data_IF_871937651502
#
_entry.id   IF_871937651502
#
_cell.length_a   1.000
_cell.length_b   1.000
_cell.length_c   1.000
_cell.angle_alpha   90.00
_cell.angle_beta   90.00
_cell.angle_gamma   90.00
#
_symmetry.space_group_name_H-M   'P 1'
#
loop_
_entity.id
_entity.type
_entity.pdbx_description
1 polymer ?
#
# COMPACT_ATOMS: atom_id res chain seq x y z
N UNK A 1 -22.49 51.89 -34.98
CA UNK A 1 -22.96 50.33 -35.32
C UNK A 1 -21.04 50.12 -35.41
N UNK A 2 -20.29 50.41 -34.69
CA UNK A 2 -18.88 49.72 -34.61
C UNK A 2 -18.24 48.90 -33.01
N UNK A 3 -19.44 48.61 -31.86
CA UNK A 3 -19.14 48.40 -30.94
C UNK A 3 -19.21 46.83 -30.43
N UNK A 4 -20.01 46.53 -31.02
CA UNK A 4 -20.23 44.60 -31.21
C UNK A 4 -19.53 43.95 -31.92
N UNK A 5 -18.97 43.91 -32.76
CA UNK A 5 -17.82 42.89 -33.35
C UNK A 5 -16.92 42.20 -32.39
N UNK A 6 -16.32 42.79 -31.86
CA UNK A 6 -15.25 43.46 -31.02
C UNK A 6 -15.19 42.04 -29.72
N UNK A 7 -16.06 41.90 -28.67
CA UNK A 7 -16.30 41.44 -28.02
C UNK A 7 -16.62 39.79 -28.65
N UNK A 8 -18.07 39.59 -29.70
CA UNK A 8 -17.36 38.02 -30.10
C UNK A 8 -16.78 37.17 -30.31
N UNK A 9 -15.10 38.38 -30.96
CA UNK A 9 -14.22 37.37 -31.80
C UNK A 9 -13.30 36.95 -30.19
N UNK A 10 -13.46 37.84 -29.10
CA UNK A 10 -13.02 37.37 -27.83
C UNK A 10 -13.25 36.34 -27.81
N UNK A 11 -14.75 36.00 -26.89
CA UNK A 11 -15.57 34.72 -26.41
C UNK A 11 -14.91 33.75 -27.49
N UNK A 12 -15.03 33.77 -28.87
CA UNK A 12 -14.46 32.91 -29.82
C UNK A 12 -12.93 32.00 -29.47
N UNK A 13 -12.12 33.00 -29.14
CA UNK A 13 -10.62 32.44 -28.98
C UNK A 13 -10.74 32.17 -27.73
N UNK A 14 -11.10 32.74 -26.57
CA UNK A 14 -11.56 31.83 -25.19
C UNK A 14 -11.71 30.42 -25.65
N UNK A 15 -12.96 29.72 -25.89
CA UNK A 15 -13.43 28.93 -26.18
C UNK A 15 -12.63 27.98 -26.35
N UNK A 16 -12.00 28.17 -28.15
CA UNK A 16 -10.63 27.44 -28.13
C UNK A 16 -9.62 26.90 -27.89
N UNK A 17 -9.38 28.07 -26.37
CA UNK A 17 -8.07 27.77 -25.94
C UNK A 17 -8.53 26.86 -24.94
N UNK A 18 -9.93 26.91 -24.29
CA UNK A 18 -9.98 25.92 -23.11
C UNK A 18 -10.20 24.82 -23.62
N UNK A 19 -10.52 24.37 -24.85
CA UNK A 19 -10.88 23.13 -25.21
C UNK A 19 -9.63 22.48 -25.89
N UNK A 20 -9.01 23.31 -26.53
CA UNK A 20 -7.64 22.60 -26.78
C UNK A 20 -6.51 22.11 -25.87
N UNK A 21 -7.13 22.44 -24.69
CA UNK A 21 -6.38 22.26 -22.94
C UNK A 21 -6.82 21.25 -22.66
N UNK A 22 -7.88 20.84 -22.66
CA UNK A 22 -8.70 19.84 -22.21
C UNK A 22 -8.10 18.48 -23.49
N UNK A 23 -8.68 18.61 -24.39
CA UNK A 23 -7.85 17.72 -25.47
C UNK A 23 -6.34 17.49 -25.12
N UNK A 24 -5.45 18.00 -24.68
CA UNK A 24 -4.09 17.81 -24.40
C UNK A 24 -3.56 16.69 -23.05
N UNK A 25 -4.91 17.35 -22.06
CA UNK A 25 -4.90 16.43 -20.93
C UNK A 25 -5.35 15.30 -20.60
N UNK A 26 -6.08 14.65 -21.79
CA UNK A 26 -6.88 13.57 -21.85
C UNK A 26 -5.98 12.81 -22.69
N UNK A 27 -5.14 13.48 -23.64
CA UNK A 27 -3.69 12.75 -24.28
C UNK A 27 -2.42 12.72 -23.78
N UNK A 28 -2.75 13.07 -22.58
CA UNK A 28 -1.26 13.06 -21.95
C UNK A 28 -1.66 12.02 -20.81
N UNK A 29 -3.31 12.02 -20.22
CA UNK A 29 -3.81 10.88 -19.44
C UNK A 29 -3.66 9.62 -20.48
N UNK A 30 -4.21 9.48 -21.60
CA UNK A 30 -4.34 8.35 -22.31
C UNK A 30 -2.66 7.81 -22.31
N UNK A 31 -1.26 8.51 -22.71
CA UNK A 31 -0.51 7.87 -23.21
C UNK A 31 0.31 7.47 -21.62
N UNK A 32 0.40 7.98 -20.63
CA UNK A 32 0.19 7.63 -19.85
C UNK A 32 -0.67 6.34 -19.01
N UNK A 33 -1.66 6.20 -19.08
CA UNK A 33 -2.18 4.80 -19.25
C UNK A 33 -1.76 3.98 -20.13
N UNK A 34 -1.32 3.77 -21.23
CA UNK A 34 -0.72 2.87 -22.31
C UNK A 34 0.62 2.82 -21.82
N UNK A 35 1.30 3.85 -21.40
CA UNK A 35 2.65 3.70 -21.08
C UNK A 35 2.82 2.85 -19.42
N UNK A 36 1.54 2.72 -18.93
CA UNK A 36 1.42 1.90 -17.70
C UNK A 36 0.96 0.34 -17.88
N UNK A 37 0.53 0.15 -18.95
CA UNK A 37 0.04 -0.85 -19.05
C UNK A 37 1.12 -1.42 -20.04
N UNK A 38 2.15 -1.15 -20.70
CA UNK A 38 2.99 -1.53 -21.65
C UNK A 38 4.22 -2.09 -20.06
N UNK A 39 4.07 -1.24 -19.30
CA UNK A 39 5.25 -1.56 -17.86
C UNK A 39 4.49 -2.69 -17.32
N UNK A 40 3.12 -2.72 -17.32
CA UNK A 40 2.73 -4.05 -16.97
C UNK A 40 3.43 -5.09 -17.27
N UNK A 41 3.34 -5.53 -18.31
CA UNK A 41 3.31 -6.88 -19.09
C UNK A 41 5.05 -7.33 -19.23
N UNK A 42 5.53 -6.65 -18.22
CA UNK A 42 7.19 -6.77 -17.77
C UNK A 42 7.15 -6.26 -16.26
N UNK A 43 6.49 -6.15 -15.24
CA UNK A 43 6.47 -5.69 -14.09
C UNK A 43 7.62 -6.60 -13.16
N UNK A 44 8.96 -5.80 -13.07
CA UNK A 44 9.90 -6.48 -12.30
C UNK A 44 9.73 -7.16 -10.83
N UNK A 45 8.21 -6.79 -10.43
CA UNK A 45 8.16 -7.37 -8.83
C UNK A 45 7.62 -8.94 -8.89
N UNK A 46 7.43 -9.61 -10.75
CA UNK A 46 6.94 -10.63 -10.56
C UNK A 46 8.11 -11.40 -10.12
N UNK A 47 9.75 -10.95 -10.26
CA UNK A 47 10.85 -11.60 -9.57
C UNK A 47 10.73 -11.79 -8.17
N UNK A 48 10.30 -10.98 -7.29
CA UNK A 48 10.18 -10.57 -5.85
C UNK A 48 8.50 -11.98 -5.55
N UNK A 49 7.96 -11.65 -6.47
CA UNK A 49 6.21 -12.68 -6.71
C UNK A 49 7.35 -13.99 -6.51
N UNK A 50 7.97 -14.54 -6.85
CA UNK A 50 8.21 -15.89 -7.58
C UNK A 50 9.48 -16.58 -6.33
N UNK A 51 10.20 -15.00 -6.37
CA UNK A 51 11.07 -15.58 -4.86
C UNK A 51 10.51 -15.59 -3.52
N UNK A 52 9.18 -14.89 -3.31
CA UNK A 52 8.67 -14.96 -2.11
C UNK A 52 7.69 -16.38 -1.95
N UNK A 53 6.92 -17.06 -3.21
CA UNK A 53 6.61 -18.07 -3.54
C UNK A 53 7.51 -19.74 -2.96
N UNK A 54 9.01 -18.93 -3.81
CA UNK A 54 10.06 -19.89 -2.83
C UNK A 54 10.17 -19.87 -1.78
N UNK A 55 10.16 -19.17 -0.96
CA UNK A 55 10.46 -18.94 0.11
C UNK A 55 9.01 -19.02 1.32
N UNK A 56 8.16 -19.55 0.62
CA UNK A 56 6.75 -19.64 1.18
C UNK A 56 6.37 -21.15 1.23
N UNK A 57 7.00 -21.83 0.24
CA UNK A 57 7.00 -23.22 0.19
C UNK A 57 8.85 -23.95 0.74
N UNK A 58 9.22 -23.24 1.28
CA UNK A 58 11.00 -23.62 1.97
C UNK A 58 10.76 -23.66 2.99
N UNK A 59 11.23 -25.19 3.73
CA UNK A 59 11.14 -25.44 4.95
C UNK A 59 12.69 -24.80 5.62
N UNK A 60 12.62 -24.05 6.71
CA UNK A 60 12.90 -23.04 7.05
C UNK A 60 13.22 -23.55 8.60
N UNK A 61 14.23 -22.57 8.90
CA UNK A 61 13.96 -22.28 10.91
C UNK A 61 14.69 -23.70 11.55
N UNK A 62 14.61 -23.60 13.16
CA UNK A 62 14.47 -24.34 13.38
C UNK A 62 14.13 -26.09 13.10
N UNK A 63 12.51 -25.75 13.10
CA UNK A 63 11.82 -26.91 12.80
C UNK A 63 11.78 -27.39 11.44
N UNK A 64 12.27 -27.06 10.68
CA UNK A 64 13.17 -27.51 9.10
C UNK A 64 11.30 -27.24 8.60
N UNK A 65 10.09 -26.07 9.27
CA UNK A 65 9.26 -26.29 8.37
C UNK A 65 8.69 -24.90 7.30
N UNK A 66 7.77 -25.39 6.25
CA UNK A 66 7.50 -24.12 5.65
C UNK A 66 6.26 -23.34 5.87
N UNK A 67 6.14 -22.48 5.20
CA UNK A 67 4.77 -21.38 5.61
C UNK A 67 3.45 -21.87 5.21
N UNK A 68 3.79 -23.03 4.42
CA UNK A 68 2.23 -23.54 3.58
C UNK A 68 1.40 -23.96 4.87
N UNK A 69 1.43 -23.95 6.16
CA UNK A 69 0.63 -24.27 7.35
C UNK A 69 -0.23 -22.66 7.67
N UNK A 70 0.82 -21.82 6.92
CA UNK A 70 0.55 -20.45 7.97
C UNK A 70 -0.76 -19.69 7.25
N UNK A 71 -1.92 -19.77 8.47
CA UNK A 71 -3.16 -19.15 8.65
C UNK A 71 -3.21 -17.34 8.23
N UNK A 72 -3.34 -16.87 7.07
CA UNK A 72 -3.21 -15.49 6.80
C UNK A 72 -4.70 -15.08 7.20
N UNK A 73 -5.74 -15.79 8.09
CA UNK A 73 -7.29 -15.21 8.02
C UNK A 73 -8.22 -15.90 7.52
N UNK A 74 -7.71 -16.33 6.42
CA UNK A 74 -8.96 -17.38 5.97
C UNK A 74 -8.79 -19.15 6.04
N UNK A 75 -7.68 -19.60 6.83
CA UNK A 75 -7.85 -20.83 6.99
C UNK A 75 -6.36 -21.46 6.74
N UNK A 76 -5.57 -22.26 7.38
CA UNK A 76 -4.39 -22.41 7.03
C UNK A 76 -4.15 -22.87 5.67
N UNK A 77 -2.95 -22.05 5.59
CA UNK A 77 -2.58 -22.48 4.05
C UNK A 77 -3.37 -21.55 3.02
N UNK A 78 -4.21 -21.00 3.01
CA UNK A 78 -5.15 -20.53 2.04
C UNK A 78 -4.44 -18.83 1.62
N UNK A 79 -3.85 -18.58 0.65
CA UNK A 79 -3.29 -17.50 0.21
C UNK A 79 -4.01 -16.77 -0.33
N UNK A 80 -4.37 -17.46 -1.50
CA UNK A 80 -5.71 -17.18 -2.48
C UNK A 80 -6.33 -15.49 -1.71
N UNK A 81 -6.58 -14.04 -1.91
CA UNK A 81 -7.56 -12.90 -1.34
C UNK A 81 -6.81 -13.20 -0.67
N UNK A 82 -6.07 -13.63 0.53
CA UNK A 82 -5.80 -13.32 1.70
C UNK A 82 -5.42 -12.10 1.91
N UNK A 83 -4.70 -11.32 1.50
CA UNK A 83 -3.82 -9.61 1.32
C UNK A 83 -5.59 -9.15 1.62
N UNK A 84 -6.28 -9.56 0.55
CA UNK A 84 -7.68 -8.39 0.29
C UNK A 84 -8.46 -8.42 1.87
N UNK A 85 -7.98 -9.23 2.94
CA UNK A 85 -8.36 -9.40 3.96
C UNK A 85 -8.20 -8.77 5.27
N UNK A 86 -6.86 -8.14 4.78
CA UNK A 86 -5.97 -7.52 6.19
C UNK A 86 -5.59 -6.27 6.24
N UNK A 87 -5.64 -5.71 7.01
CA UNK A 87 -4.98 -6.24 8.62
C UNK A 87 -6.79 -6.78 9.00
N UNK A 88 -6.38 -7.48 10.16
CA UNK A 88 -7.94 -8.49 10.94
C UNK A 88 -7.56 -8.69 12.23
N UNK A 89 -8.19 -9.36 13.14
CA UNK A 89 -8.31 -9.83 14.26
C UNK A 89 -8.26 -11.50 13.85
N UNK A 90 -6.76 -12.26 14.55
CA UNK A 90 -6.75 -13.42 14.62
C UNK A 90 -6.79 -14.18 16.35
N UNK A 91 -7.63 -14.43 16.30
CA UNK A 91 -8.35 -15.66 17.55
C UNK A 91 -7.03 -16.23 18.37
N UNK A 92 -6.32 -16.87 17.86
CA UNK A 92 -4.69 -17.55 18.43
C UNK A 92 -4.36 -16.54 18.84
N UNK A 93 -3.83 -15.46 18.71
CA UNK A 93 -2.90 -14.12 19.29
C UNK A 93 -3.76 -13.33 19.68
N UNK A 94 -4.77 -13.13 20.05
CA UNK A 94 -5.68 -12.16 20.57
C UNK A 94 -5.39 -11.10 19.87
N UNK A 95 -4.94 -10.54 19.15
CA UNK A 95 -4.26 -9.34 18.04
C UNK A 95 -4.98 -9.06 16.91
N UNK A 96 -5.10 -7.86 16.37
CA UNK A 96 -5.06 -7.60 15.26
C UNK A 96 -3.68 -7.15 14.55
N UNK A 97 -3.78 -8.05 13.09
CA UNK A 97 -2.64 -8.39 12.36
C UNK A 97 -2.38 -8.18 11.08
N UNK A 98 -1.82 -7.43 10.74
CA UNK A 98 -1.26 -6.97 9.20
C UNK A 98 -0.60 -8.39 8.32
N UNK A 99 -0.20 -8.22 7.35
CA UNK A 99 -0.01 -9.56 6.78
C UNK A 99 1.62 -9.84 7.27
N UNK A 100 2.30 -8.61 7.72
CA UNK A 100 3.77 -8.52 8.19
C UNK A 100 3.84 -9.16 9.31
N UNK A 101 2.92 -8.82 10.45
CA UNK A 101 2.97 -9.12 11.52
C UNK A 101 2.54 -10.95 11.81
N UNK A 102 1.29 -11.12 10.97
CA UNK A 102 0.91 -12.40 10.93
C UNK A 102 2.22 -13.15 9.81
N UNK A 103 3.23 -13.15 9.02
CA UNK A 103 4.49 -13.43 8.89
C UNK A 103 5.19 -14.17 9.84
N UNK A 104 5.74 -12.83 10.66
CA UNK A 104 6.50 -13.09 11.72
C UNK A 104 5.90 -14.11 12.74
N UNK A 105 4.76 -14.33 13.06
CA UNK A 105 4.17 -15.20 14.05
C UNK A 105 4.06 -16.34 13.44
N UNK A 106 3.94 -17.02 11.97
CA UNK A 106 4.28 -17.74 11.74
C UNK A 106 6.04 -18.60 11.51
N UNK A 107 6.43 -17.75 11.19
CA UNK A 107 7.81 -17.81 11.45
C UNK A 107 8.25 -18.36 12.39
N UNK A 108 7.93 -17.41 13.57
CA UNK A 108 7.77 -17.98 15.13
C UNK A 108 7.20 -19.41 15.50
N UNK A 109 6.14 -19.65 15.00
CA UNK A 109 5.21 -20.61 15.36
C UNK A 109 5.42 -22.08 14.61
N UNK A 110 5.69 -21.73 13.08
CA UNK A 110 5.88 -23.18 12.76
C UNK A 110 7.63 -23.45 12.08
N UNK A 111 8.19 -22.50 12.00
CA UNK A 111 9.59 -22.77 11.86
C UNK A 111 10.38 -22.96 12.79
N UNK A 112 9.72 -22.21 14.19
CA UNK A 112 10.89 -21.95 15.54
C UNK A 112 11.83 -20.85 15.52
N UNK A 113 11.51 -19.92 14.57
CA UNK A 113 12.66 -18.48 14.77
C UNK A 113 12.22 -17.81 16.24
N UNK A 114 13.15 -17.05 16.58
CA UNK A 114 13.24 -16.12 17.55
C UNK A 114 12.19 -15.17 16.99
N UNK A 115 11.50 -14.32 18.23
CA UNK A 115 10.90 -12.48 17.51
C UNK A 115 12.33 -11.85 16.61
N UNK A 116 13.32 -11.78 17.30
CA UNK A 116 14.81 -10.77 16.38
C UNK A 116 15.20 -11.97 15.14
N UNK A 117 15.44 -13.01 15.31
CA UNK A 117 14.95 -13.48 13.99
C UNK A 117 13.94 -13.29 12.47
N UNK A 118 12.87 -13.59 13.19
CA UNK A 118 11.62 -13.37 12.49
C UNK A 118 11.45 -12.21 11.71
N UNK A 119 11.62 -11.33 12.88
CA UNK A 119 12.01 -9.81 12.16
C UNK A 119 13.14 -9.16 12.00
N UNK A 120 14.18 -10.08 11.57
CA UNK A 120 15.72 -9.63 10.92
C UNK A 120 15.13 -9.01 9.11
N UNK A 121 16.06 -8.19 8.97
CA UNK A 121 16.08 -7.25 7.84
C UNK A 121 14.81 -7.17 7.23
N UNK A 122 13.73 -6.17 7.79
CA UNK A 122 12.24 -6.17 7.90
C UNK A 122 12.00 -5.41 6.05
N UNK A 123 12.91 -5.20 6.15
CA UNK A 123 13.03 -3.76 4.70
C UNK A 123 14.45 -3.72 4.05
N UNK A 124 13.89 -3.89 2.67
CA UNK A 124 15.23 -4.28 1.11
C UNK A 124 16.22 -3.17 1.47
N UNK A 125 17.02 -3.10 1.16
CA UNK A 125 18.18 -2.29 1.08
C UNK A 125 19.03 -2.57 0.08
N UNK A 126 19.81 -1.85 -0.76
CA UNK A 126 21.03 -1.70 -1.74
C UNK A 126 21.75 -3.06 -1.52
N UNK A 127 21.59 -4.08 -2.17
CA UNK A 127 22.50 -5.68 -2.17
C UNK A 127 21.41 -6.83 -1.13
N UNK A 128 21.08 -6.28 -0.50
CA UNK A 128 20.10 -6.82 0.70
C UNK A 128 18.60 -6.94 0.77
N UNK A 129 18.34 -7.77 0.02
CA UNK A 129 16.61 -7.90 -0.39
C UNK A 129 15.87 -8.32 0.98
N UNK A 130 14.77 -8.13 1.52
CA UNK A 130 13.87 -8.69 2.66
C UNK A 130 13.40 -9.84 2.19
N UNK A 131 13.37 -10.73 3.11
CA UNK A 131 12.09 -12.30 2.47
C UNK A 131 11.06 -11.56 3.21
N UNK A 132 10.72 -11.12 4.22
CA UNK A 132 9.61 -10.40 4.38
C UNK A 132 8.52 -9.59 3.29
N UNK A 133 9.45 -8.84 2.48
CA UNK A 133 8.85 -7.84 1.51
C UNK A 133 8.69 -8.91 0.25
N UNK A 134 9.62 -9.92 0.39
CA UNK A 134 9.26 -10.97 -0.85
C UNK A 134 8.21 -11.71 -0.69
N UNK A 135 7.68 -12.34 0.72
CA UNK A 135 6.72 -13.18 1.08
C UNK A 135 5.56 -11.98 0.69
N UNK A 136 5.72 -10.79 1.01
CA UNK A 136 4.65 -10.30 0.96
C UNK A 136 4.34 -10.29 -0.25
N UNK A 137 4.82 -9.78 -1.16
CA UNK A 137 4.85 -9.53 -2.76
C UNK A 137 4.16 -10.85 -3.22
N UNK A 138 4.50 -11.66 -3.02
CA UNK A 138 3.67 -13.51 -3.17
C UNK A 138 2.23 -13.15 -2.42
N UNK A 139 2.16 -13.16 -0.82
CA UNK A 139 0.63 -13.09 -1.28
C UNK A 139 0.16 -11.91 -1.60
N UNK A 140 0.31 -10.74 -1.73
CA UNK A 140 -0.58 -10.06 -2.54
C UNK A 140 -0.55 -10.21 -4.08
N UNK A 141 0.23 -11.08 -4.78
CA UNK A 141 0.07 -11.65 -5.91
C UNK A 141 -1.36 -11.96 -6.02
N UNK A 142 -0.77 -12.86 -5.14
CA UNK A 142 -2.32 -14.25 -5.23
C UNK A 142 -3.52 -13.34 -4.88
N UNK A 143 -3.88 -11.86 -4.30
CA UNK A 143 -5.06 -11.37 -4.16
C UNK A 143 -5.31 -10.39 -5.10
N UNK A 144 -4.90 -10.88 -6.44
CA UNK A 144 -5.02 -9.58 -7.66
C UNK A 144 -6.58 -10.16 -7.82
N UNK A 145 -7.12 -8.58 -8.58
CA UNK A 145 -8.68 -8.46 -8.64
C UNK A 145 -9.71 -9.07 -7.99
N UNK A 146 -9.04 -9.18 -6.42
CA UNK A 146 -9.90 -9.47 -5.18
C UNK A 146 -10.20 -8.16 -4.91
N UNK A 147 -11.51 -8.24 -4.29
CA UNK A 147 -12.20 -6.87 -3.71
C UNK A 147 -11.54 -6.65 -2.22
N UNK A 148 -11.53 -5.63 -1.80
CA UNK A 148 -10.11 -5.05 -0.53
C UNK A 148 -11.79 -5.73 0.47
N UNK A 149 -11.90 -5.77 1.41
CA UNK A 149 -13.08 -6.21 2.46
C UNK A 149 -12.40 -6.34 3.92
N UNK A 150 -12.33 -5.03 4.64
CA UNK A 150 -11.32 -5.39 5.88
C UNK A 150 -12.76 -5.04 6.79
N UNK A 151 -13.17 -5.93 7.54
CA UNK A 151 -14.27 -6.33 8.38
C UNK A 151 -13.92 -5.13 10.02
N UNK A 152 -15.10 -5.02 10.37
CA UNK A 152 -14.86 -4.21 11.65
C UNK A 152 -15.83 -4.86 12.74
N UNK A 153 -15.66 -6.07 12.04
CA UNK A 153 -16.68 -7.17 13.38
C UNK A 153 -16.12 -7.21 14.79
N UNK A 154 -15.00 -7.51 14.94
CA UNK A 154 -14.55 -7.49 16.01
C UNK A 154 -14.54 -6.11 16.79
N UNK A 155 -14.33 -6.06 18.41
CA UNK A 155 -13.86 -5.22 19.04
C UNK A 155 -12.99 -4.54 19.02
N UNK A 156 -11.67 -5.44 19.06
CA UNK A 156 -10.57 -5.22 18.87
C UNK A 156 -10.05 -4.56 17.50
N UNK A 157 -10.58 -5.08 16.47
CA UNK A 157 -10.71 -4.38 14.79
C UNK A 157 -11.15 -3.09 15.10
N UNK A 158 -12.39 -2.24 15.64
CA UNK A 158 -12.87 -1.06 15.95
C UNK A 158 -11.88 -0.67 16.54
N UNK A 159 -11.50 -0.78 17.94
CA UNK A 159 -10.10 -0.03 18.58
C UNK A 159 -9.19 0.38 17.50
N UNK A 160 -8.15 -0.78 16.94
CA UNK A 160 -7.60 -0.66 16.12
C UNK A 160 -7.85 0.16 14.38
N UNK A 161 -8.41 0.88 14.13
CA UNK A 161 -9.44 1.27 13.16
C UNK A 161 -9.67 2.64 14.20
N UNK A 162 -10.07 2.95 15.04
CA UNK A 162 -10.29 4.42 16.37
C UNK A 162 -8.49 4.75 16.39
N UNK A 163 -7.54 3.63 16.49
CA UNK A 163 -6.02 3.93 16.90
C UNK A 163 -5.57 4.70 14.96
N UNK A 164 -5.77 3.89 14.62
CA UNK A 164 -5.27 4.25 13.04
C UNK A 164 -5.80 5.75 12.65
N UNK A 165 -6.84 5.98 12.86
CA UNK A 165 -7.69 7.31 12.42
C UNK A 165 -7.15 8.36 13.04
N UNK A 166 -7.12 8.56 14.81
CA UNK A 166 -6.14 9.39 15.41
C UNK A 166 -5.09 9.63 14.90
N UNK A 167 -3.96 8.24 14.50
CA UNK A 167 -2.76 8.63 14.46
C UNK A 167 -2.41 9.11 12.81
N UNK A 168 -4.03 8.96 11.83
CA UNK A 168 -3.79 9.44 10.44
C UNK A 168 -3.76 11.40 10.92
N UNK A 169 -4.37 11.56 11.95
CA UNK A 169 -4.89 13.17 12.19
C UNK A 169 -3.71 13.56 12.83
N UNK A 170 -2.47 12.84 13.97
CA UNK A 170 -2.18 13.04 15.00
C UNK A 170 -0.73 13.92 14.54
N UNK A 171 -0.63 15.49 14.84
CA UNK A 171 0.40 16.09 14.28
C UNK A 171 1.76 15.97 15.47
N UNK A 172 3.04 15.71 14.37
CA UNK A 172 4.08 15.33 15.50
C UNK A 172 5.56 15.70 14.58
N UNK A 173 6.20 15.27 14.98
CA UNK A 173 8.15 15.37 14.09
C UNK A 173 8.30 17.17 14.07
N UNK A 174 9.26 17.12 13.46
CA UNK A 174 10.03 18.16 13.60
C UNK A 174 9.06 19.53 12.37
N UNK A 175 8.22 18.76 11.93
CA UNK A 175 7.59 19.65 11.00
C UNK A 175 6.03 19.49 11.15
N UNK A 176 5.64 18.95 12.40
CA UNK A 176 4.40 19.33 13.08
C UNK A 176 3.46 18.90 12.01
N UNK A 177 4.01 17.46 11.07
CA UNK A 177 2.63 17.52 10.61
C UNK A 177 2.05 16.03 10.70
N UNK A 178 0.72 16.00 10.10
CA UNK A 178 0.42 14.79 9.94
C UNK A 178 0.07 13.92 8.82
N UNK A 179 -0.71 12.90 8.77
CA UNK A 179 -0.62 12.08 7.14
C UNK A 179 -1.83 12.58 7.20
N UNK A 180 -2.91 13.28 7.41
CA UNK A 180 -3.50 14.17 6.76
C UNK A 180 -3.37 15.49 6.24
N UNK A 181 -1.76 15.97 6.66
CA UNK A 181 -1.65 17.48 6.54
C UNK A 181 -1.19 17.34 4.71
N UNK A 182 -1.15 16.28 3.89
CA UNK A 182 -0.78 16.09 2.94
C UNK A 182 -1.69 14.96 1.95
N UNK A 183 -2.62 13.91 3.11
CA UNK A 183 -3.33 12.67 2.40
C UNK A 183 -5.24 13.24 2.68
N UNK A 184 -5.56 13.98 2.63
CA UNK A 184 -6.97 14.99 3.37
C UNK A 184 -7.56 15.65 2.55
N UNK A 185 -6.75 16.55 1.67
CA UNK A 185 -7.31 17.39 0.63
C UNK A 185 -7.17 17.12 -0.81
N UNK A 186 -7.80 17.18 -1.46
CA UNK A 186 -8.07 17.00 -2.98
C UNK A 186 -6.79 17.68 -3.69
N UNK A 187 -5.73 17.19 -4.48
CA UNK A 187 -4.75 18.23 -5.63
C UNK A 187 -3.77 18.52 -4.93
N UNK A 188 -3.62 18.27 -3.94
CA UNK A 188 -2.33 18.23 -3.35
C UNK A 188 -0.56 17.86 -3.70
N UNK A 189 0.30 18.20 -4.13
CA UNK A 189 0.87 17.78 -5.18
C UNK A 189 2.60 17.77 -4.32
N UNK A 190 3.15 16.73 -4.16
CA UNK A 190 4.76 16.40 -4.26
C UNK A 190 5.45 16.52 -5.48
N UNK A 191 6.33 17.22 -5.41
CA UNK A 191 6.82 17.59 -6.71
C UNK A 191 6.12 17.54 -7.87
N UNK A 192 6.36 16.33 -8.74
CA UNK A 192 5.14 16.01 -9.84
C UNK A 192 3.59 15.54 -9.56
N UNK A 193 4.03 14.71 -8.48
CA UNK A 193 2.82 13.82 -8.44
C UNK A 193 1.52 13.98 -7.27
N UNK A 194 0.59 14.10 -7.54
CA UNK A 194 -0.58 14.57 -7.16
C UNK A 194 -0.63 13.05 -5.78
N UNK A 195 -0.82 13.84 -4.78
CA UNK A 195 -0.97 13.19 -3.82
C UNK A 195 -2.64 12.36 -3.47
N UNK A 196 -3.00 11.35 -3.29
CA UNK A 196 -3.98 10.80 -3.33
C UNK A 196 -4.97 11.07 -1.78
N UNK A 197 -6.05 11.98 -1.82
CA UNK A 197 -7.36 11.79 -0.45
C UNK A 197 -7.50 10.72 -0.11
N UNK A 198 -6.84 10.20 0.59
CA UNK A 198 -7.15 8.87 1.53
C UNK A 198 -8.45 9.23 2.67
N UNK A 199 -9.21 9.96 2.24
CA UNK A 199 -10.54 10.19 3.15
C UNK A 199 -11.51 10.13 2.18
N UNK A 200 -11.24 9.89 1.05
CA UNK A 200 -12.33 9.20 0.08
C UNK A 200 -11.92 8.51 -0.26
N UNK A 201 -13.28 7.73 -0.85
CA UNK A 201 -13.15 6.70 -1.36
C UNK A 201 -12.43 5.83 -2.24
N UNK A 202 -12.04 6.98 -3.41
CA UNK A 202 -11.33 6.80 -4.62
C UNK A 202 -9.99 7.08 -4.70
N UNK A 203 -9.53 8.14 -3.66
CA UNK A 203 -8.32 8.33 -3.47
C UNK A 203 -8.00 7.36 -2.50
N UNK A 204 -8.49 6.83 -1.85
CA UNK A 204 -8.45 5.48 -0.99
C UNK A 204 -8.05 4.58 -1.52
N UNK A 205 -8.81 4.10 -2.21
CA UNK A 205 -8.58 2.70 -3.97
C UNK A 205 -7.45 3.03 -4.28
N UNK A 206 -7.68 4.09 -4.86
CA UNK A 206 -6.52 4.64 -6.39
C UNK A 206 -4.77 4.65 -5.23
N UNK A 207 -4.95 4.43 -4.25
CA UNK A 207 -3.60 4.30 -3.48
C UNK A 207 -3.86 3.07 -2.75
N UNK A 208 -4.33 2.19 -1.85
CA UNK A 208 -3.94 1.43 -1.68
C UNK A 208 -4.11 -0.16 -2.20
N UNK A 209 -4.92 -0.29 -3.21
CA UNK A 209 -5.48 -0.67 -4.07
C UNK A 209 -3.73 -1.35 -4.62
N UNK A 210 -2.93 -1.08 -4.98
CA UNK A 210 -2.06 -0.47 -6.08
C UNK A 210 -0.55 -0.74 -4.39
N UNK A 211 -0.78 -1.23 -3.48
CA UNK A 211 0.73 -1.43 -2.87
C UNK A 211 0.74 -3.21 -2.12
N UNK A 212 1.51 -3.77 -1.96
CA UNK A 212 2.46 -3.40 -1.69
C UNK A 212 3.29 -2.74 -3.32
N UNK A 213 4.20 -1.71 -3.66
CA UNK A 213 4.87 -1.52 -4.98
C UNK A 213 6.43 -1.39 -5.34
N UNK A 214 6.57 -2.05 -6.48
CA UNK A 214 7.97 -1.87 -7.41
C UNK A 214 8.51 -0.43 -7.12
N UNK A 215 9.37 0.18 -6.83
CA UNK A 215 9.72 1.11 -6.45
C UNK A 215 11.21 1.26 -7.43
N UNK A 216 10.88 1.68 -8.83
CA UNK A 216 11.51 1.62 -9.77
C UNK A 216 13.50 2.66 -9.37
N UNK A 217 13.13 3.78 -8.55
CA UNK A 217 14.74 3.92 -8.37
C UNK A 217 15.17 3.65 -7.19
N UNK A 218 14.50 2.34 -6.51
CA UNK A 218 15.29 1.69 -5.87
C UNK A 218 15.52 0.43 -6.00
N UNK A 219 14.89 -0.21 -7.17
CA UNK A 219 15.02 -1.26 -7.75
C UNK A 219 14.18 -2.62 -6.86
N UNK A 220 13.28 -2.13 -5.58
CA UNK A 220 12.68 -3.41 -4.61
C UNK A 220 11.06 -3.19 -4.63
N UNK A 221 10.95 -3.85 -4.52
CA UNK A 221 9.31 -4.17 -3.87
C UNK A 221 9.36 -3.53 -2.42
N UNK A 222 8.55 -2.50 -2.33
CA UNK A 222 7.80 -2.11 -0.54
C UNK A 222 7.03 -2.03 -0.44
N UNK A 223 6.34 -2.75 0.57
CA UNK A 223 5.31 -3.19 1.60
C UNK A 223 4.79 -2.00 1.83
N UNK A 224 3.57 -1.68 2.40
CA UNK A 224 2.64 -0.51 3.24
C UNK A 224 3.63 -0.43 4.40
N UNK A 225 3.79 -1.36 5.20
CA UNK A 225 4.96 -0.98 6.51
C UNK A 225 5.78 -0.33 5.56
N UNK A 226 6.57 -0.39 5.17
CA UNK A 226 7.44 0.06 4.68
C UNK A 226 7.42 1.63 4.11
N UNK A 227 6.58 1.63 3.41
CA UNK A 227 5.90 3.08 3.09
C UNK A 227 5.63 3.29 4.23
N UNK A 228 4.74 3.53 5.15
CA UNK A 228 4.01 4.44 6.50
C UNK A 228 5.37 4.50 6.91
N UNK A 229 6.24 3.77 7.20
CA UNK A 229 7.84 3.78 8.31
C UNK A 229 9.01 5.00 6.79
N UNK A 230 8.70 5.28 5.33
CA UNK A 230 9.42 5.94 5.13
C UNK A 230 8.62 7.23 5.02
N UNK A 231 6.82 7.71 5.36
CA UNK A 231 6.50 8.71 5.44
C UNK A 231 7.08 9.07 6.86
N UNK A 232 6.77 8.86 7.97
CA UNK A 232 6.74 8.88 9.71
C UNK A 232 8.44 9.41 9.34
N UNK A 233 9.57 8.65 8.76
CA UNK A 233 11.16 9.13 9.01
C UNK A 233 11.01 10.39 8.06
N UNK A 234 10.61 10.77 6.70
CA UNK A 234 10.34 12.38 5.83
C UNK A 234 9.93 12.94 7.01
N UNK A 235 8.74 12.92 7.56
CA UNK A 235 8.00 13.58 8.16
C UNK A 235 8.61 14.48 9.73
N UNK A 236 10.21 13.37 9.84
CA UNK A 236 10.83 13.29 11.51
C UNK A 236 9.84 12.90 12.59
N UNK A 237 9.03 12.16 12.42
CA UNK A 237 8.34 11.53 13.46
C UNK A 237 9.37 11.03 14.31
N UNK A 238 8.71 10.04 15.72
CA UNK A 238 9.81 9.28 16.33
C UNK A 238 9.88 7.66 15.07
N UNK A 239 10.58 7.22 15.01
CA UNK A 239 10.53 6.02 14.36
C UNK A 239 9.96 5.01 15.39
N UNK A 240 8.69 4.61 14.92
CA UNK A 240 8.34 3.43 15.16
C UNK A 240 9.08 1.56 14.98
N UNK A 241 9.03 0.80 16.37
CA UNK A 241 9.70 -0.55 15.89
C UNK A 241 8.83 -1.20 14.86
N UNK A 242 9.61 -1.99 13.73
CA UNK A 242 8.88 -2.86 12.85
C UNK A 242 8.04 -3.74 13.75
N UNK A 243 6.37 -4.15 13.13
CA UNK A 243 5.74 -4.51 13.47
C UNK A 243 5.19 -4.09 14.85
N UNK A 244 4.69 -2.64 14.82
CA UNK A 244 4.42 -2.08 15.92
C UNK A 244 2.77 -1.53 15.80
N UNK A 245 2.25 -1.94 16.57
CA UNK A 245 0.42 -2.10 16.56
C UNK A 245 -0.09 -0.61 16.23
N UNK A 246 1.01 0.25 16.28
CA UNK A 246 0.04 1.70 15.87
C UNK A 246 0.34 1.94 14.58
N UNK A 247 1.34 0.86 13.44
CA UNK A 247 1.30 1.07 12.32
C UNK A 247 0.43 -0.17 11.78
N UNK A 248 0.04 -0.87 12.23
CA UNK A 248 -0.86 -2.01 11.76
C UNK A 248 -2.40 -1.40 11.71
N UNK A 249 -2.71 -0.36 12.93
CA UNK A 249 -3.66 0.33 13.16
C UNK A 249 -3.64 1.55 12.10
N UNK A 250 -3.11 1.72 11.46
CA UNK A 250 -2.76 3.23 10.31
C UNK A 250 -2.81 2.09 8.95
N UNK A 251 -2.26 1.35 9.18
CA UNK A 251 -3.05 0.15 7.73
C UNK A 251 -4.12 -0.06 7.40
N UNK A 252 -5.01 -0.60 8.72
CA UNK A 252 -5.76 -0.88 9.13
C UNK A 252 -7.12 0.18 8.95
N UNK A 253 -6.77 1.72 9.44
CA UNK A 253 -7.65 2.35 8.96
C UNK A 253 -7.83 2.99 7.09
N UNK A 254 -6.51 2.81 6.90
CA UNK A 254 -6.12 2.95 5.68
C UNK A 254 -7.00 2.30 4.35
N UNK A 255 -6.69 0.69 4.40
CA UNK A 255 -7.15 -0.64 3.80
C UNK A 255 -8.58 -0.44 4.37
N UNK A 256 -9.44 0.13 5.32
CA UNK A 256 -11.06 -0.25 5.57
C UNK A 256 -11.49 1.33 4.62
N UNK A 257 -10.62 2.30 4.50
CA UNK A 257 -11.12 2.77 3.37
C UNK A 257 -11.24 2.63 2.23
N UNK A 258 -9.86 1.94 1.85
CA UNK A 258 -10.29 1.49 0.12
C UNK A 258 -10.83 0.51 0.44
N UNK A 259 -12.21 -0.15 1.19
CA UNK A 259 -12.90 -1.39 0.64
C UNK A 259 -13.74 -0.79 -0.24
N UNK A 260 -13.83 -2.49 -1.57
CA UNK A 260 -14.57 -2.18 -2.51
C UNK A 260 -13.57 -2.33 -3.93
N UNK A 261 -12.40 -1.84 -3.49
CA UNK A 261 -11.00 -1.37 -4.13
C UNK A 261 -10.75 -2.55 -4.97
N UNK A 262 -10.57 -3.28 -5.88
CA UNK A 262 -9.69 -4.26 -7.01
C UNK A 262 -8.36 -4.17 -6.53
N UNK A 263 -8.12 -5.35 -6.00
CA UNK A 263 -6.33 -5.22 -5.85
C UNK A 263 -5.47 -5.53 -7.37
N UNK A 264 -4.50 -4.41 -7.32
CA UNK A 264 -3.20 -4.22 -8.17
C UNK A 264 -1.92 -4.58 -8.28
N UNK A 265 -2.14 -4.44 -7.01
CA UNK A 265 -0.76 -4.86 -6.50
C UNK A 265 0.44 -6.22 -6.96
N UNK A 266 1.47 -6.58 -6.60
CA UNK A 266 2.11 -5.55 -6.83
C UNK A 266 2.52 -4.46 -8.03
N UNK A 267 2.70 -3.67 -7.73
CA UNK A 267 2.43 -2.49 -8.75
C UNK A 267 3.67 -1.59 -8.97
N UNK A 268 3.97 -0.78 -10.29
CA UNK A 268 5.26 0.12 -10.51
C UNK A 268 5.15 1.10 -9.79
N UNK A 269 6.06 1.61 -8.94
CA UNK A 269 5.47 2.84 -8.30
C UNK A 269 7.00 3.60 -8.95
N UNK A 270 7.46 5.11 -8.91
CA UNK A 270 8.02 6.01 -9.44
C UNK A 270 9.21 5.92 -8.03
#
# INVERSE_FOLDING_TARGET
MKRTLGIVALAAGIALTAQAQDDSKDNTAAALAQYRQMLADGNPAELWEAAGEALWKKPAGPKQASLEACDLGLGPGVVKGAYARLPRYFKDTGRVMDVEQRLMHCRMTLQGLTKDEASANPFSSPGKPSEIERLVAYITSESRGAAIDIPLAHAQEQRAYELGRRMFFYRAGAYDFACATCHAQPGLRIRLQELPDLLTADGARSAYTTWPGYRVSQGEVRTMQHRLYDCLRQQRFPEPLYGADVITALELFLARNANGGKMDAPSIKR
#
